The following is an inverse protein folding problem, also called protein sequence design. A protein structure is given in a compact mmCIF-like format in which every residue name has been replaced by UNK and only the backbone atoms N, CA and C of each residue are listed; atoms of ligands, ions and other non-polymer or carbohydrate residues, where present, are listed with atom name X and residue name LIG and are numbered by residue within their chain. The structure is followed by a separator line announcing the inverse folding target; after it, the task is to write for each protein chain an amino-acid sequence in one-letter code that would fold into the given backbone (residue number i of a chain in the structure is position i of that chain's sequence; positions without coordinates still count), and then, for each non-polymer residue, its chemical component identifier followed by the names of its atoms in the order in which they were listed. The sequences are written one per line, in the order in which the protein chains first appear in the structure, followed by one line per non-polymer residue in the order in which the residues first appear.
data_IF_102204980263
#
_entry.id   IF_102204980263
#
_cell.length_a   1.000
_cell.length_b   1.000
_cell.length_c   1.000
_cell.angle_alpha   90.00
_cell.angle_beta   90.00
_cell.angle_gamma   90.00
#
_symmetry.space_group_name_H-M   'P 1'
#
loop_
_entity.id
_entity.type
_entity.pdbx_description
1 polymer ?
#
# COMPACT_ATOMS: atom_id res chain seq x y z
N UNK A 1 18.65 11.49 -0.03
CA UNK A 1 18.09 10.61 -0.14
C UNK A 1 17.06 10.15 0.73
N UNK A 2 15.90 10.13 0.07
CA UNK A 2 14.51 9.44 0.85
C UNK A 2 14.49 8.05 1.03
N UNK A 3 14.99 7.80 2.02
CA UNK A 3 14.84 5.68 2.34
C UNK A 3 13.44 5.03 2.68
N UNK A 4 12.86 4.03 1.81
CA UNK A 4 11.72 3.78 2.06
C UNK A 4 11.88 2.66 2.79
N UNK A 5 10.57 2.10 3.36
CA UNK A 5 10.99 0.86 4.56
C UNK A 5 9.42 -0.05 4.28
N UNK A 6 9.65 -1.33 3.93
CA UNK A 6 8.91 -2.72 3.72
C UNK A 6 7.85 -2.02 5.26
N UNK A 7 6.32 -1.95 4.75
CA UNK A 7 5.53 -1.17 5.96
C UNK A 7 5.29 0.47 5.96
N UNK A 8 6.23 1.25 5.44
CA UNK A 8 5.63 2.19 5.40
C UNK A 8 4.16 2.52 4.50
N UNK A 9 3.95 3.46 5.18
CA UNK A 9 2.51 4.28 4.55
C UNK A 9 3.02 5.57 4.08
N UNK A 10 2.65 5.35 2.51
CA UNK A 10 3.15 6.61 1.78
C UNK A 10 2.13 7.28 0.92
N UNK A 11 1.95 8.54 1.12
CA UNK A 11 1.01 9.35 0.07
C UNK A 11 2.04 9.52 -1.07
N UNK A 12 0.90 9.14 -2.59
CA UNK A 12 1.63 9.02 -3.89
C UNK A 12 1.03 9.84 -4.92
N UNK A 13 1.36 9.70 -5.76
CA UNK A 13 0.69 10.53 -6.81
C UNK A 13 0.69 9.59 -8.35
N UNK A 14 -0.30 9.34 -9.06
CA UNK A 14 0.20 8.58 -10.09
C UNK A 14 -0.95 9.62 -11.47
N UNK A 15 0.36 9.62 -12.13
CA UNK A 15 0.35 10.79 -13.18
C UNK A 15 -0.77 10.06 -15.00
N UNK A 16 -0.62 8.73 -14.96
CA UNK A 16 -1.54 7.90 -15.85
C UNK A 16 -3.12 8.16 -16.43
N UNK A 17 -2.90 9.22 -17.38
CA UNK A 17 -4.34 9.82 -17.82
C UNK A 17 -5.14 8.41 -18.66
N UNK A 18 -4.03 7.20 -18.94
CA UNK A 18 -4.88 6.02 -19.83
C UNK A 18 -5.64 5.36 -19.53
N UNK A 19 -5.62 4.81 -18.04
CA UNK A 19 -5.97 3.78 -17.18
C UNK A 19 -7.41 3.83 -16.56
N UNK A 20 -8.21 3.67 -16.97
CA UNK A 20 -9.50 3.17 -16.08
C UNK A 20 -9.81 2.59 -14.88
N UNK A 21 -8.23 1.43 -14.93
CA UNK A 21 -8.67 0.14 -13.88
C UNK A 21 -7.64 0.46 -13.04
N UNK A 22 -6.07 1.45 -13.28
CA UNK A 22 -5.57 1.73 -12.41
C UNK A 22 -5.89 2.81 -11.55
N UNK A 23 -5.32 2.46 -10.12
CA UNK A 23 -5.45 3.98 -9.28
C UNK A 23 -4.76 5.49 -9.78
N UNK A 24 -5.08 6.80 -10.06
CA UNK A 24 -4.59 7.72 -10.27
C UNK A 24 -5.01 9.19 -9.56
N UNK A 25 -3.80 9.85 -9.76
CA UNK A 25 -4.18 10.84 -8.56
C UNK A 25 -3.87 10.95 -6.92
N UNK A 26 -3.87 11.47 -5.90
CA UNK A 26 -3.41 11.47 -4.91
C UNK A 26 -3.57 10.32 -4.01
N UNK A 27 -2.95 8.99 -3.41
CA UNK A 27 -3.46 8.10 -2.78
C UNK A 27 -2.42 7.90 -1.87
N UNK A 28 -3.15 7.17 -0.88
CA UNK A 28 -2.46 6.33 0.38
C UNK A 28 -2.23 4.57 -0.41
N UNK A 29 -1.07 4.19 0.14
CA UNK A 29 -0.22 3.11 -0.07
C UNK A 29 0.51 2.33 0.65
N UNK A 30 0.87 1.00 1.10
CA UNK A 30 1.65 0.31 1.87
C UNK A 30 2.79 0.10 0.99
N UNK A 31 4.11 0.06 1.28
CA UNK A 31 5.23 -0.22 0.67
C UNK A 31 5.33 -1.85 1.58
N UNK A 32 5.10 -2.76 0.20
CA UNK A 32 5.57 -4.45 0.38
C UNK A 32 6.51 -4.62 -0.36
N UNK A 33 7.29 -3.89 -1.01
CA UNK A 33 8.38 -4.91 -1.44
C UNK A 33 9.33 -4.78 -0.32
N UNK A 34 10.18 -5.45 -0.40
CA UNK A 34 11.50 -5.97 0.54
C UNK A 34 12.52 -5.06 0.43
N UNK A 35 13.41 -4.25 1.72
CA UNK A 35 13.85 -3.15 2.16
C UNK A 35 15.01 -3.75 1.23
N UNK A 36 15.66 -4.72 0.63
CA UNK A 36 16.87 -4.36 -0.03
C UNK A 36 16.49 -4.55 -1.71
N UNK A 37 15.57 -4.50 -1.86
CA UNK A 37 14.70 -3.41 -3.01
C UNK A 37 14.27 -1.92 -2.96
N UNK A 38 13.99 -1.95 -2.05
CA UNK A 38 13.86 -0.19 -1.54
C UNK A 38 15.04 0.06 -1.43
N UNK A 39 15.98 -0.30 -1.07
CA UNK A 39 17.45 0.63 -0.69
C UNK A 39 18.44 0.65 -2.45
N UNK A 40 18.01 -0.39 -3.23
CA UNK A 40 18.77 -0.27 -4.29
C UNK A 40 17.77 0.52 -5.68
N UNK A 41 16.59 0.59 -5.70
CA UNK A 41 15.89 0.26 -6.84
C UNK A 41 15.29 1.73 -6.67
N UNK A 42 14.99 2.03 -8.15
CA UNK A 42 13.86 3.49 -8.10
C UNK A 42 12.50 2.98 -7.98
N UNK A 43 12.38 2.42 -7.88
CA UNK A 43 10.83 2.11 -7.79
C UNK A 43 10.75 0.93 -6.64
N UNK A 44 9.14 1.20 -5.88
CA UNK A 44 8.49 0.63 -4.88
C UNK A 44 7.35 -0.30 -5.87
N UNK A 45 7.16 -1.43 -4.73
CA UNK A 45 6.03 -2.16 -4.95
C UNK A 45 5.14 -1.54 -3.61
N UNK A 46 3.79 -1.20 -4.17
CA UNK A 46 2.64 -0.65 -3.47
C UNK A 46 1.46 -1.02 -3.43
N UNK A 47 0.88 -1.52 -2.27
CA UNK A 47 -0.26 -1.56 -2.24
C UNK A 47 -1.37 -0.53 -1.75
N UNK A 48 -2.32 -0.41 -2.75
CA UNK A 48 -2.97 1.18 -2.87
C UNK A 48 -4.00 0.72 -1.25
N UNK A 49 -4.24 1.94 -1.01
CA UNK A 49 -5.87 2.14 0.41
C UNK A 49 -6.83 3.14 -0.25
N UNK A 50 -7.69 3.07 0.15
CA UNK A 50 -8.77 3.64 -0.44
C UNK A 50 -9.93 3.67 1.10
N UNK A 51 -10.45 5.20 1.11
CA UNK A 51 -11.07 5.16 3.01
C UNK A 51 -12.50 4.49 1.86
N UNK A 52 -13.11 4.33 1.09
CA UNK A 52 -14.78 3.78 1.16
C UNK A 52 -14.84 2.65 0.94
N UNK A 53 -15.25 2.24 2.34
CA UNK A 53 -15.65 1.01 2.75
C UNK A 53 -16.55 0.20 2.44
N UNK A 54 -17.50 0.62 1.49
CA UNK A 54 -18.34 -0.62 0.43
C UNK A 54 -17.50 -1.53 -0.41
N UNK A 55 -16.43 -1.45 -0.56
CA UNK A 55 -15.33 -2.18 -1.03
C UNK A 55 -15.32 -3.02 -0.27
N UNK A 56 -15.23 -3.33 0.70
CA UNK A 56 -14.81 -4.31 1.85
C UNK A 56 -15.48 -5.30 1.28
N UNK A 57 -16.62 -5.45 0.87
CA UNK A 57 -17.31 -6.79 0.50
C UNK A 57 -17.07 -7.66 -0.50
N UNK A 58 -15.15 -6.88 -1.55
CA UNK A 58 -14.87 -7.74 -2.40
C UNK A 58 -13.75 -8.72 -1.68
N UNK A 59 -13.63 -9.88 -2.18
CA UNK A 59 -12.70 -10.56 -1.52
C UNK A 59 -11.17 -10.22 -1.42
N UNK A 60 -11.08 -9.53 -2.50
CA UNK A 60 -9.39 -9.11 -2.18
C UNK A 60 -9.32 -7.43 -1.78
N UNK A 61 -10.62 -7.32 -1.06
CA UNK A 61 -10.29 -6.51 -0.62
C UNK A 61 -10.20 -6.34 1.34
N UNK A 62 -9.32 -6.05 1.87
CA UNK A 62 -8.85 -6.61 3.32
C UNK A 62 -8.92 -4.44 4.17
N UNK A 63 -9.96 -5.18 5.12
CA UNK A 63 -9.94 -3.44 6.30
C UNK A 63 -8.63 -3.60 6.82
N UNK A 64 -8.16 -2.33 7.03
CA UNK A 64 -7.20 -1.88 7.64
C UNK A 64 -7.93 -0.82 8.86
N UNK A 65 -8.10 -1.21 9.52
CA UNK A 65 -8.26 -0.29 11.15
C UNK A 65 -7.22 0.51 11.17
N UNK A 66 -7.60 1.95 11.42
CA UNK A 66 -6.40 2.95 11.44
C UNK A 66 -5.70 3.32 12.71
N UNK A 67 -5.65 2.19 13.65
CA UNK A 67 -4.85 2.14 14.69
C UNK A 67 -4.13 0.99 14.31
N UNK A 68 -3.87 0.24 13.30
CA UNK A 68 -2.74 -0.80 12.95
C UNK A 68 -1.98 -0.03 12.94
N UNK A 69 -1.91 1.50 12.12
CA UNK A 69 -0.44 2.70 11.90
C UNK A 69 -0.08 2.83 12.90
N UNK A 70 1.08 3.06 13.23
CA UNK A 70 2.07 3.79 14.23
C UNK A 70 1.42 5.05 14.78
N UNK A 71 1.49 5.66 13.24
CA UNK A 71 0.55 7.08 13.69
C UNK A 71 -0.89 7.08 12.86
N UNK A 72 -1.46 6.84 13.73
CA UNK A 72 -3.04 6.11 13.22
C UNK A 72 -3.76 7.49 12.21
N UNK A 73 -4.39 6.20 11.24
CA UNK A 73 -4.85 7.05 9.57
C UNK A 73 -5.69 8.03 10.37
N UNK A 74 -6.47 8.80 8.67
CA UNK A 74 -7.50 9.50 9.34
C UNK A 74 -9.02 8.98 9.74
N UNK A 75 -8.83 7.61 8.74
CA UNK A 75 -10.35 6.56 8.71
C UNK A 75 -9.65 5.78 8.53
N UNK A 76 -10.22 4.10 8.98
CA UNK A 76 -10.59 2.91 8.21
C UNK A 76 -10.18 2.74 7.12
N UNK A 77 -9.67 1.72 6.42
CA UNK A 77 -9.51 1.77 5.36
C UNK A 77 -9.52 0.51 4.46
N UNK A 78 -9.29 0.22 3.26
CA UNK A 78 -9.02 -0.96 2.68
C UNK A 78 -8.09 -1.37 1.59
N UNK A 79 -7.32 -2.12 1.55
CA UNK A 79 -6.36 -2.65 1.32
C UNK A 79 -6.79 -2.96 -0.22
N UNK A 80 -6.57 -2.96 -1.30
CA UNK A 80 -6.67 -3.18 -2.07
C UNK A 80 -5.98 -3.66 -3.43
N UNK A 81 -5.86 -5.32 -2.86
CA UNK A 81 -5.19 -6.50 -3.34
C UNK A 81 -4.80 -6.42 -4.46
N UNK A 82 -5.80 -6.83 -5.53
CA UNK A 82 -5.88 -6.91 -7.01
C UNK A 82 -5.32 -5.26 -7.57
N UNK A 83 -5.00 -4.42 -6.76
CA UNK A 83 -4.57 -2.86 -7.28
C UNK A 83 -3.21 -2.78 -6.84
N UNK A 84 -2.53 -3.76 -6.14
CA UNK A 84 -1.09 -4.00 -6.45
C UNK A 84 -0.57 -3.41 -7.37
N UNK A 85 0.85 -2.08 -7.04
CA UNK A 85 1.09 -2.33 -8.37
C UNK A 85 2.71 -1.47 -7.85
N UNK A 86 3.69 -1.36 -9.44
CA UNK A 86 5.18 -0.72 -8.97
C UNK A 86 5.02 0.57 -9.10
N UNK A 87 5.52 1.59 -8.63
CA UNK A 87 5.35 3.02 -8.47
C UNK A 87 7.44 3.56 -8.36
N UNK A 88 7.04 4.77 -9.01
CA UNK A 88 8.56 5.48 -8.98
C UNK A 88 8.75 5.95 -7.53
N UNK A 89 9.62 5.95 -7.21
CA UNK A 89 10.01 6.63 -5.59
C UNK A 89 9.72 8.43 -6.21
N UNK A 90 9.76 8.99 -7.52
CA UNK A 90 9.27 9.96 -7.65
C UNK A 90 8.34 10.31 -7.53
N UNK A 91 7.17 9.26 -7.35
CA UNK A 91 6.18 10.00 -7.57
C UNK A 91 5.50 10.02 -5.90
N UNK A 92 6.46 9.53 -4.96
CA UNK A 92 5.98 9.88 -3.76
C UNK A 92 6.18 11.01 -2.90
N UNK A 93 4.86 11.68 -2.33
CA UNK A 93 4.56 13.16 -2.06
C UNK A 93 5.85 12.69 -0.87
N UNK A 94 4.59 12.28 0.41
CA UNK A 94 5.77 12.07 1.41
C UNK A 94 5.04 10.67 1.88
N UNK A 95 5.94 10.37 3.40
CA UNK A 95 5.31 9.00 4.30
C UNK A 95 4.56 9.91 5.11
N UNK A 96 3.53 8.92 5.69
CA UNK A 96 2.49 9.13 6.27
C UNK A 96 2.66 8.56 7.77
N UNK A 97 3.18 7.60 7.84
CA UNK A 97 2.89 6.56 9.00
C UNK A 97 3.88 4.77 8.01
N UNK A 98 3.95 3.91 9.44
CA UNK A 98 4.43 3.11 8.99
C UNK A 98 3.53 1.87 9.97
N UNK A 99 3.48 0.49 9.52
CA UNK A 99 2.93 -0.55 10.10
C UNK A 99 3.68 -1.67 10.83
N UNK A 100 3.82 -2.18 11.89
CA UNK A 100 4.64 -3.19 12.19
C UNK A 100 4.74 -4.31 11.30
N UNK A 101 5.54 -4.62 11.02
CA UNK A 101 5.87 -5.74 9.71
C UNK A 101 6.12 -7.04 10.70
N UNK A 102 6.38 -7.07 12.03
CA UNK A 102 5.94 -8.21 12.57
C UNK A 102 4.88 -8.74 13.22
N UNK A 103 3.98 -7.74 13.31
CA UNK A 103 2.76 -7.45 13.68
C UNK A 103 1.37 -8.38 12.52
N UNK A 104 1.07 -9.24 13.44
CA UNK A 104 -0.12 -10.22 13.16
C UNK A 104 -1.15 -9.48 11.69
N UNK A 105 -1.11 -8.46 11.81
CA UNK A 105 -1.62 -8.06 10.88
C UNK A 105 -1.09 -7.79 9.44
N UNK A 106 0.12 -7.22 9.75
CA UNK A 106 1.74 -7.54 8.83
C UNK A 106 1.11 -8.47 7.44
N UNK A 107 1.19 -9.80 8.63
CA UNK A 107 1.33 -10.98 8.18
C UNK A 107 0.43 -12.09 7.88
N UNK A 108 -0.81 -11.22 8.06
CA UNK A 108 -2.07 -11.60 7.54
C UNK A 108 -2.08 -11.11 5.92
N UNK A 109 -1.69 -9.69 5.98
CA UNK A 109 -1.61 -8.93 4.57
C UNK A 109 -1.25 -9.81 4.01
N UNK A 110 0.01 -10.36 4.19
CA UNK A 110 1.40 -10.37 3.36
C UNK A 110 1.05 -11.89 2.31
N UNK A 111 -0.14 -12.87 3.25
CA UNK A 111 -0.84 -13.96 3.30
C UNK A 111 -1.39 -14.05 2.28
N UNK A 112 -2.69 -12.51 2.27
CA UNK A 112 -3.68 -12.49 1.07
C UNK A 112 -3.07 -11.86 -0.19
N UNK A 113 -1.73 -11.69 0.00
CA UNK A 113 -1.35 -10.74 -1.29
C UNK A 113 -0.53 -12.32 -2.03
N UNK A 114 0.13 -13.16 -1.28
CA UNK A 114 0.59 -14.06 -1.86
C UNK A 114 -0.23 -15.07 -2.39
N UNK A 115 -1.35 -15.07 -1.71
CA UNK A 115 -2.70 -16.39 -2.57
C UNK A 115 -3.39 -15.57 -3.52
N UNK A 116 -3.49 -14.04 -3.67
CA UNK A 116 -3.82 -13.20 -4.60
C UNK A 116 -3.11 -13.91 -5.73
N UNK A 117 -1.56 -14.46 -6.10
CA UNK A 117 -0.65 -14.50 -6.88
C UNK A 117 -0.59 -15.64 -7.14
N UNK A 118 -0.55 -16.72 -6.33
CA UNK A 118 -0.32 -18.03 -6.58
C UNK A 118 -1.79 -18.90 -6.22
N UNK A 119 -3.11 -18.07 -6.44
CA UNK A 119 -4.42 -19.04 -6.89
C UNK A 119 -4.32 -18.39 -8.24
#
# INVERSE_FOLDING_TARGET
MKMYKKGDIILFHVKHKDSKYCYRGKHLGIVVSNNKHNNSANTLLILPLSSKIQKANNRYNILIQREEADIPLNKDSICLINQLQTISKENVIRKISHIDTKGNFYKFLMKKICNFIND
#
